data_IF_062242314420
#
_entry.id   IF_062242314420
#
_cell.length_a   1.000
_cell.length_b   1.000
_cell.length_c   1.000
_cell.angle_alpha   90.00
_cell.angle_beta   90.00
_cell.angle_gamma   90.00
#
_symmetry.space_group_name_H-M   'P 1'
#
loop_
_entity.id
_entity.type
_entity.pdbx_description
1 polymer ?
#
# COMPACT_ATOMS: atom_id res chain seq x y z
N UNK A 1 -14.03 38.88 -45.21
CA UNK A 1 -13.48 38.42 -43.63
C UNK A 1 -12.56 37.24 -43.59
N UNK A 2 -11.29 37.40 -43.90
CA UNK A 2 -10.86 36.28 -44.24
C UNK A 2 -9.50 36.29 -42.83
N UNK A 3 -10.14 34.97 -42.01
CA UNK A 3 -9.31 34.40 -40.90
C UNK A 3 -7.82 34.81 -41.35
N UNK A 4 -6.52 35.52 -40.43
CA UNK A 4 -5.29 35.61 -40.72
C UNK A 4 -4.86 34.35 -40.34
N UNK A 5 -4.05 33.81 -41.14
CA UNK A 5 -2.86 32.35 -40.81
C UNK A 5 -2.52 32.19 -39.63
N UNK A 6 -2.31 33.57 -39.21
CA UNK A 6 -1.75 33.26 -37.50
C UNK A 6 -2.24 33.36 -36.89
N UNK A 7 -3.71 33.26 -36.44
CA UNK A 7 -5.40 33.17 -36.19
C UNK A 7 -5.34 31.40 -36.25
N UNK A 8 -5.41 31.22 -37.34
CA UNK A 8 -5.11 29.13 -37.60
C UNK A 8 -4.09 28.75 -36.58
N UNK A 9 -2.68 29.21 -37.11
CA UNK A 9 -1.81 28.76 -36.17
C UNK A 9 -1.63 28.82 -34.77
N UNK A 10 -2.22 29.86 -33.84
CA UNK A 10 -2.60 30.52 -32.33
C UNK A 10 -3.54 29.39 -32.17
N UNK A 11 -4.24 28.72 -33.15
CA UNK A 11 -5.65 28.20 -32.82
C UNK A 11 -5.11 26.79 -32.61
N UNK A 12 -4.32 26.20 -33.43
CA UNK A 12 -3.80 24.59 -33.43
C UNK A 12 -2.80 24.28 -32.74
N UNK A 13 -2.13 25.62 -32.22
CA UNK A 13 -0.71 25.49 -31.37
C UNK A 13 -1.77 25.11 -29.98
N UNK A 14 -2.63 26.22 -29.27
CA UNK A 14 -3.67 26.06 -28.57
C UNK A 14 -4.71 24.74 -28.16
N UNK A 15 -5.06 24.28 -29.48
CA UNK A 15 -5.91 23.13 -29.20
C UNK A 15 -4.76 21.84 -29.10
N UNK A 16 -3.40 21.85 -29.55
CA UNK A 16 -2.16 20.67 -29.38
C UNK A 16 -2.02 21.33 -27.87
N UNK A 17 -1.77 22.51 -26.89
CA UNK A 17 -1.52 22.68 -25.75
C UNK A 17 -3.09 21.83 -24.71
N UNK A 18 -4.04 22.14 -25.27
CA UNK A 18 -5.16 21.65 -24.28
C UNK A 18 -5.09 20.02 -24.74
N UNK A 19 -4.44 19.66 -25.76
CA UNK A 19 -5.05 18.02 -25.70
C UNK A 19 -3.57 17.64 -24.80
N UNK A 20 -2.18 18.17 -24.37
CA UNK A 20 -1.51 17.56 -23.98
C UNK A 20 -2.37 18.47 -22.32
N UNK A 21 -2.44 19.50 -22.14
CA UNK A 21 -2.95 19.55 -20.94
C UNK A 21 -4.04 18.35 -20.17
N UNK A 22 -4.72 17.87 -21.05
CA UNK A 22 -5.44 16.81 -21.31
C UNK A 22 -4.93 15.51 -20.78
N UNK A 23 -3.30 15.53 -20.74
CA UNK A 23 -2.40 14.11 -20.64
C UNK A 23 -1.76 14.54 -19.32
N UNK A 24 -2.28 15.19 -18.41
CA UNK A 24 -2.15 15.37 -16.99
C UNK A 24 -2.75 13.81 -15.98
N UNK A 25 -3.93 13.29 -16.43
CA UNK A 25 -4.25 11.75 -15.85
C UNK A 25 -3.17 10.92 -16.72
N UNK A 26 -3.02 10.22 -15.79
CA UNK A 26 -1.97 9.19 -15.81
C UNK A 26 -2.32 8.03 -16.07
N UNK A 27 -1.68 6.97 -16.22
CA UNK A 27 -1.60 6.13 -17.55
C UNK A 27 -2.36 5.10 -16.29
N UNK A 28 -3.97 4.14 -16.71
CA UNK A 28 -4.32 2.90 -16.48
C UNK A 28 -3.35 1.35 -16.35
N UNK A 29 -3.56 0.36 -16.18
CA UNK A 29 -3.00 -0.66 -15.94
C UNK A 29 -3.16 -1.17 -17.86
N UNK A 30 -2.37 -1.62 -18.52
CA UNK A 30 -2.13 -1.38 -20.13
C UNK A 30 -2.40 -3.30 -20.29
N UNK A 31 -3.19 -3.72 -19.67
CA UNK A 31 -3.38 -5.41 -19.91
C UNK A 31 -4.60 -6.03 -20.79
N UNK A 32 -5.70 -4.69 -21.48
CA UNK A 32 -6.41 -5.11 -22.00
C UNK A 32 -8.01 -5.32 -21.31
N UNK A 33 -8.29 -5.38 -20.05
CA UNK A 33 -9.27 -5.51 -19.27
C UNK A 33 -9.00 -3.65 -18.05
N UNK A 34 -8.27 -2.69 -18.72
CA UNK A 34 -9.02 -2.02 -17.88
C UNK A 34 -8.79 -1.02 -19.49
N UNK A 35 -9.17 0.38 -18.80
CA UNK A 35 -9.49 1.30 -20.05
C UNK A 35 -8.33 2.07 -20.12
N UNK A 36 -7.66 2.52 -20.82
CA UNK A 36 -6.43 2.89 -21.12
C UNK A 36 -6.02 4.31 -20.07
N UNK A 37 -6.80 5.33 -20.18
CA UNK A 37 -6.20 6.33 -18.94
C UNK A 37 -8.12 6.64 -18.01
N UNK A 38 -7.31 6.92 -17.02
CA UNK A 38 -8.65 7.46 -16.37
C UNK A 38 -9.80 8.08 -16.43
N UNK A 39 -10.99 8.23 -16.39
CA UNK A 39 -12.11 9.66 -16.18
C UNK A 39 -12.81 9.09 -15.39
N UNK A 40 -13.48 10.23 -15.54
CA UNK A 40 -15.27 9.92 -14.66
C UNK A 40 -16.01 8.92 -15.17
N UNK A 41 -16.86 8.03 -14.51
CA UNK A 41 -17.32 6.89 -14.29
C UNK A 41 -19.01 7.17 -13.56
N UNK A 42 -19.74 8.27 -13.88
CA UNK A 42 -20.89 8.60 -13.07
C UNK A 42 -21.66 7.74 -13.35
N UNK A 43 -21.92 6.40 -14.21
CA UNK A 43 -22.67 5.31 -13.73
C UNK A 43 -22.11 4.29 -13.05
N UNK A 44 -20.82 4.39 -12.32
CA UNK A 44 -20.58 3.27 -11.27
C UNK A 44 -21.38 2.97 -10.15
N UNK A 45 -21.54 2.02 -10.15
CA UNK A 45 -22.56 2.03 -9.06
C UNK A 45 -21.93 1.37 -7.79
N UNK A 46 -20.68 0.16 -7.61
CA UNK A 46 -20.15 -0.45 -7.17
C UNK A 46 -18.59 0.33 -7.23
N UNK A 47 -17.50 0.34 -6.57
CA UNK A 47 -16.51 1.32 -6.22
C UNK A 47 -16.59 2.59 -6.74
N UNK A 48 -17.54 2.99 -5.78
CA UNK A 48 -17.66 4.56 -5.78
C UNK A 48 -17.00 5.70 -5.88
N UNK A 49 -15.68 5.19 -5.09
CA UNK A 49 -14.69 5.99 -4.10
C UNK A 49 -14.16 6.00 -5.31
N UNK A 50 -14.10 5.66 -6.55
CA UNK A 50 -13.40 5.89 -7.85
C UNK A 50 -14.25 6.68 -8.84
N UNK A 51 -15.41 6.57 -8.46
CA UNK A 51 -15.93 7.41 -9.49
C UNK A 51 -15.84 8.97 -10.82
N UNK A 52 -15.25 9.70 -9.84
CA UNK A 52 -14.79 11.18 -10.40
C UNK A 52 -13.58 10.47 -11.60
N UNK A 53 -12.60 9.49 -10.99
CA UNK A 53 -11.59 9.29 -11.91
C UNK A 53 -11.13 8.02 -12.07
N UNK A 54 -11.59 7.03 -12.57
CA UNK A 54 -11.59 5.50 -12.41
C UNK A 54 -10.87 5.12 -14.03
N UNK A 55 -9.90 3.87 -13.81
CA UNK A 55 -9.55 2.90 -14.39
C UNK A 55 -10.35 1.80 -14.89
N UNK A 56 -11.52 1.57 -14.92
CA UNK A 56 -12.74 0.71 -14.75
C UNK A 56 -14.28 1.56 -15.23
N UNK A 57 -14.67 0.26 -15.77
CA UNK A 57 -16.68 1.55 -16.25
C UNK A 57 -17.29 0.55 -15.41
N UNK A 58 -18.51 0.49 -15.37
CA UNK A 58 -19.71 -0.75 -14.79
C UNK A 58 -19.71 -2.25 -15.67
N UNK A 59 -19.48 -2.14 -16.67
CA UNK A 59 -18.75 -3.41 -17.30
C UNK A 59 -18.11 -4.27 -17.11
N UNK A 60 -16.96 -3.49 -15.87
CA UNK A 60 -15.57 -3.99 -16.08
C UNK A 60 -16.04 -4.57 -14.22
N UNK A 61 -17.23 -4.72 -13.64
CA UNK A 61 -17.53 -4.96 -12.45
C UNK A 61 -18.70 -5.34 -12.18
N UNK A 62 -19.54 -5.97 -13.38
CA UNK A 62 -20.43 -6.55 -13.12
C UNK A 62 -20.90 -7.85 -12.33
N UNK A 63 -19.62 -8.44 -11.92
CA UNK A 63 -19.42 -9.34 -10.75
C UNK A 63 -19.44 -8.75 -9.36
N UNK A 64 -19.71 -7.69 -9.24
CA UNK A 64 -19.51 -7.12 -7.71
C UNK A 64 -20.73 -6.43 -7.04
N UNK A 65 -21.85 -6.24 -8.20
CA UNK A 65 -23.45 -5.33 -8.40
C UNK A 65 -24.20 -6.70 -7.63
N UNK A 66 -24.87 -5.96 -6.61
CA UNK A 66 -26.03 -6.77 -6.28
C UNK A 66 -27.25 -6.84 -6.75
N UNK A 67 -27.82 -7.74 -7.02
CA UNK A 67 -27.20 -9.15 -7.46
C UNK A 67 -26.18 -9.25 -8.59
N UNK A 68 -25.61 -10.06 -8.56
CA UNK A 68 -24.28 -10.46 -10.20
C UNK A 68 -24.94 -10.42 -10.99
N UNK A 69 -24.99 -9.77 -12.10
CA UNK A 69 -25.31 -10.42 -13.13
C UNK A 69 -25.39 -11.63 -13.50
N UNK A 70 -24.48 -12.39 -13.29
CA UNK A 70 -24.53 -14.09 -13.53
C UNK A 70 -23.87 -14.55 -12.04
N UNK A 71 -24.85 -15.27 -11.45
CA UNK A 71 -24.31 -15.38 -10.26
C UNK A 71 -23.49 -17.21 -10.52
N UNK A 72 -23.34 -17.77 -12.02
CA UNK A 72 -22.41 -18.76 -12.45
C UNK A 72 -20.94 -18.64 -12.03
N UNK A 73 -20.67 -17.25 -12.15
CA UNK A 73 -19.30 -16.71 -12.49
C UNK A 73 -19.15 -15.97 -11.39
N UNK A 74 -19.17 -15.16 -10.28
CA UNK A 74 -18.81 -15.35 -9.29
C UNK A 74 -17.66 -15.88 -8.78
N UNK A 75 -16.41 -15.38 -8.67
CA UNK A 75 -15.35 -16.14 -8.08
C UNK A 75 -15.14 -16.89 -6.42
N UNK A 76 -16.06 -15.97 -5.63
CA UNK A 76 -15.53 -15.90 -4.39
C UNK A 76 -16.95 -16.51 -3.24
N UNK A 77 -17.95 -16.93 -4.81
CA UNK A 77 -18.91 -17.86 -3.36
C UNK A 77 -18.88 -19.39 -4.38
N UNK A 78 -17.86 -19.79 -4.34
CA UNK A 78 -17.76 -21.10 -4.53
C UNK A 78 -17.91 -22.04 -3.15
N UNK A 79 -17.33 -21.61 -2.08
CA UNK A 79 -17.53 -22.02 -0.62
C UNK A 79 -18.70 -21.60 -0.05
N UNK A 80 -19.78 -20.99 -0.74
CA UNK A 80 -21.02 -20.77 -0.40
C UNK A 80 -20.96 -19.05 -0.14
N UNK A 81 -22.16 -18.19 0.63
CA UNK A 81 -21.80 -17.21 0.52
C UNK A 81 -21.56 -15.97 1.49
N UNK A 82 -20.94 -15.19 1.01
CA UNK A 82 -19.95 -14.28 2.35
C UNK A 82 -20.32 -13.60 2.96
N UNK A 83 -20.58 -13.29 4.60
CA UNK A 83 -21.51 -12.33 5.07
C UNK A 83 -20.46 -10.30 4.64
N UNK A 84 -21.81 -9.93 4.84
CA UNK A 84 -21.17 -8.67 4.42
C UNK A 84 -20.30 -7.88 4.55
N UNK A 85 -19.83 -8.09 5.78
CA UNK A 85 -18.55 -7.84 6.51
C UNK A 85 -17.38 -8.34 5.62
N UNK A 86 -17.17 -9.82 5.24
CA UNK A 86 -16.16 -10.12 4.34
C UNK A 86 -15.79 -9.94 3.07
N UNK A 87 -17.32 -9.66 2.78
CA UNK A 87 -17.75 -9.39 1.13
C UNK A 87 -16.76 -7.91 0.91
N UNK A 88 -17.03 -6.70 1.67
CA UNK A 88 -16.93 -5.32 2.08
C UNK A 88 -15.15 -5.35 1.85
N UNK A 89 -14.22 -6.20 2.23
CA UNK A 89 -13.13 -6.21 1.51
C UNK A 89 -12.60 -6.95 0.78
N UNK A 90 -13.16 -7.63 0.29
CA UNK A 90 -13.26 -8.18 -1.39
C UNK A 90 -12.94 -6.99 -2.01
N UNK A 91 -14.49 -6.63 -2.12
CA UNK A 91 -14.93 -5.29 -2.81
C UNK A 91 -14.06 -4.31 -3.18
N UNK A 92 -13.31 -4.11 -1.58
CA UNK A 92 -12.16 -2.95 -1.91
C UNK A 92 -11.20 -3.42 -2.20
N UNK A 93 -10.63 -4.32 -2.00
CA UNK A 93 -9.37 -4.81 -3.12
C UNK A 93 -9.77 -5.14 -4.56
N UNK A 94 -10.98 -5.64 -4.99
CA UNK A 94 -11.24 -5.90 -5.93
C UNK A 94 -11.21 -4.04 -7.30
N UNK A 95 -12.06 -3.72 -6.29
CA UNK A 95 -12.20 -2.09 -6.72
C UNK A 95 -10.75 -1.45 -6.61
N UNK A 96 -9.56 -1.44 -6.03
CA UNK A 96 -8.45 -1.17 -5.89
C UNK A 96 -7.78 -1.39 -7.89
N UNK A 97 -7.89 -2.69 -7.80
CA UNK A 97 -7.21 -3.46 -8.66
C UNK A 97 -7.67 -2.70 -9.67
N UNK A 98 -9.02 -2.75 -10.07
CA UNK A 98 -9.68 -2.65 -11.15
C UNK A 98 -10.17 -1.25 -11.54
N UNK A 99 -10.33 -0.34 -10.36
CA UNK A 99 -10.41 1.10 -10.71
C UNK A 99 -10.05 2.03 -10.36
N UNK A 100 -8.62 1.93 -9.93
CA UNK A 100 -8.03 2.99 -9.01
C UNK A 100 -6.88 3.00 -9.89
N UNK A 101 -7.00 4.87 -10.83
CA UNK A 101 -5.84 5.32 -11.33
C UNK A 101 -4.71 5.32 -10.76
N UNK A 102 -4.68 4.51 -9.47
CA UNK A 102 -3.34 4.49 -8.33
C UNK A 102 -2.89 2.90 -8.41
N UNK A 103 -3.41 2.13 -8.99
CA UNK A 103 -2.81 0.76 -9.22
C UNK A 103 -1.81 0.66 -9.76
N UNK A 104 -1.84 1.31 -10.99
CA UNK A 104 -0.91 1.43 -12.34
C UNK A 104 0.59 1.75 -11.97
N UNK A 105 0.93 2.41 -10.03
CA UNK A 105 2.17 2.55 -9.50
C UNK A 105 2.84 1.46 -9.26
N UNK A 106 1.93 0.42 -9.16
CA UNK A 106 2.50 -0.95 -8.66
C UNK A 106 2.35 -2.05 -9.77
N UNK A 107 2.79 -1.67 -11.33
CA UNK A 107 2.38 -3.26 -12.26
C UNK A 107 3.48 -4.41 -12.11
N UNK A 108 2.97 -4.99 -12.10
CA UNK A 108 3.96 -6.38 -11.95
C UNK A 108 4.96 -6.50 -13.33
N UNK A 109 6.34 -6.74 -13.28
CA UNK A 109 7.09 -6.67 -14.39
C UNK A 109 6.87 -7.48 -15.38
N UNK A 110 6.46 -8.69 -15.10
CA UNK A 110 6.38 -10.55 -15.71
C UNK A 110 5.03 -10.28 -15.97
N UNK A 111 3.52 -10.55 -15.21
CA UNK A 111 2.52 -9.79 -15.50
C UNK A 111 1.65 -8.85 -15.82
N UNK A 112 1.25 -9.12 -16.87
CA UNK A 112 1.22 -7.10 -17.32
C UNK A 112 -0.23 -7.26 -16.19
N UNK A 113 -1.19 -8.04 -16.47
CA UNK A 113 -2.50 -7.61 -16.15
C UNK A 113 -2.41 -8.02 -14.54
N UNK A 114 -0.82 -7.64 -13.57
CA UNK A 114 -1.23 -8.41 -12.29
C UNK A 114 -0.57 -6.90 -11.55
N UNK A 115 -0.53 -6.97 -9.54
CA UNK A 115 0.06 -6.09 -9.25
C UNK A 115 1.35 -6.68 -8.76
N UNK A 116 1.99 -5.44 -8.01
CA UNK A 116 3.31 -6.54 -7.01
C UNK A 116 3.73 -5.76 -6.02
N UNK A 117 3.85 -5.50 -5.00
CA UNK A 117 3.87 -5.23 -3.31
C UNK A 117 3.38 -3.85 -3.36
N UNK A 118 1.85 -3.78 -3.62
CA UNK A 118 1.28 -2.62 -3.06
C UNK A 118 1.52 -2.42 -1.89
N UNK A 119 2.05 -1.29 -0.85
CA UNK A 119 1.54 -1.60 0.59
C UNK A 119 0.53 -1.27 1.11
N UNK A 120 0.41 -2.49 1.94
CA UNK A 120 -1.47 -2.35 2.55
C UNK A 120 -0.71 -2.39 4.24
N UNK A 121 -1.97 -1.78 4.45
CA UNK A 121 -1.78 -1.45 6.26
C UNK A 121 -1.74 -2.74 6.63
N UNK A 122 -1.11 -3.06 7.72
CA UNK A 122 -1.32 -4.74 8.63
C UNK A 122 -3.14 -4.16 9.38
N UNK A 123 -3.44 -3.07 9.94
CA UNK A 123 -4.88 -3.11 10.25
C UNK A 123 -5.43 -3.84 9.57
N UNK A 124 -5.60 -2.96 8.44
CA UNK A 124 -6.49 -3.87 6.96
C UNK A 124 -6.55 -5.00 6.90
N UNK A 125 -5.38 -5.91 7.22
CA UNK A 125 -4.73 -7.29 6.40
C UNK A 125 -5.91 -8.15 7.81
N UNK A 126 -5.32 -6.87 8.97
CA UNK A 126 -5.89 -8.12 10.46
C UNK A 126 -7.48 -7.94 10.49
N UNK A 127 -7.84 -6.86 10.11
CA UNK A 127 -9.53 -6.65 10.45
C UNK A 127 -10.00 -7.34 9.06
N UNK A 128 -9.54 -7.29 7.32
CA UNK A 128 -9.94 -8.71 6.71
C UNK A 128 -10.05 -9.92 7.01
N UNK A 129 -9.07 -10.37 7.76
CA UNK A 129 -8.85 -11.66 8.69
C UNK A 129 -10.02 -12.50 9.20
N UNK A 130 -9.99 -11.19 10.23
CA UNK A 130 -10.94 -11.14 11.54
C UNK A 130 -12.41 -11.54 10.74
N UNK A 131 -13.05 -10.40 9.75
CA UNK A 131 -14.28 -10.15 9.12
C UNK A 131 -14.31 -11.64 8.22
N UNK A 132 -13.69 -12.27 7.48
CA UNK A 132 -13.56 -13.29 7.01
C UNK A 132 -13.46 -14.81 7.98
N UNK A 133 -12.90 -14.59 9.28
CA UNK A 133 -12.54 -16.04 9.82
C UNK A 133 -13.13 -16.99 9.90
N UNK A 134 -14.39 -16.92 10.03
CA UNK A 134 -15.11 -18.40 9.72
C UNK A 134 -15.63 -18.48 8.05
N UNK A 135 -15.87 -17.60 7.19
CA UNK A 135 -15.69 -17.77 6.19
C UNK A 135 -15.74 -18.95 5.32
N UNK A 136 -15.82 -19.79 4.66
CA UNK A 136 -15.46 -20.77 3.62
C UNK A 136 -14.65 -20.34 2.58
N UNK A 137 -13.34 -21.00 2.06
CA UNK A 137 -12.43 -20.97 0.87
C UNK A 137 -12.08 -21.78 0.28
N UNK A 138 -11.35 -22.41 -0.94
CA UNK A 138 -11.22 -23.42 -2.00
C UNK A 138 -9.72 -23.25 -2.29
N UNK A 139 -8.92 -21.78 -2.03
CA UNK A 139 -7.67 -22.09 -2.73
C UNK A 139 -7.20 -21.06 -1.93
N UNK A 140 -5.85 -20.93 -1.58
CA UNK A 140 -5.32 -20.40 -1.17
C UNK A 140 -4.74 -19.25 -1.29
N UNK A 141 -4.11 -19.16 -2.83
CA UNK A 141 -3.70 -17.98 -3.70
C UNK A 141 -5.41 -18.03 -5.38
N UNK A 142 -5.82 -17.26 -5.66
CA UNK A 142 -6.86 -17.05 -6.14
C UNK A 142 -6.28 -16.44 -7.87
N UNK A 143 -4.99 -15.92 -7.64
CA UNK A 143 -4.82 -15.47 -8.30
C UNK A 143 -4.23 -16.25 -9.47
N UNK A 144 -3.32 -17.26 -9.15
CA UNK A 144 -2.59 -18.51 -9.50
C UNK A 144 -3.34 -19.60 -9.92
N UNK A 145 -3.69 -19.84 -8.68
CA UNK A 145 -4.45 -20.99 -8.48
C UNK A 145 -5.36 -21.92 -9.63
N UNK A 146 -5.51 -22.26 -10.05
CA UNK A 146 -6.66 -23.31 -10.87
C UNK A 146 -7.69 -23.79 -9.97
N UNK A 147 -7.31 -24.05 -9.02
CA UNK A 147 -8.34 -24.49 -7.68
C UNK A 147 -9.53 -23.18 -7.26
N UNK A 148 -8.79 -21.99 -7.49
CA UNK A 148 -10.04 -20.61 -7.04
C UNK A 148 -10.48 -20.69 -7.91
N UNK A 149 -10.56 -20.77 -9.35
CA UNK A 149 -11.74 -20.41 -10.51
C UNK A 149 -12.54 -21.80 -10.21
N UNK A 150 -12.70 -23.27 -9.91
CA UNK A 150 -13.32 -23.70 -9.82
C UNK A 150 -13.50 -24.54 -8.98
N UNK A 151 -12.96 -24.33 -7.40
CA UNK A 151 -12.88 -24.71 -6.31
C UNK A 151 -12.98 -26.28 -6.07
N UNK A 152 -11.98 -26.76 -6.79
CA UNK A 152 -11.68 -28.39 -6.93
C UNK A 152 -11.61 -28.83 -5.66
N UNK A 153 -10.81 -27.84 -4.90
CA UNK A 153 -10.16 -28.62 -3.48
C UNK A 153 -11.65 -29.01 -2.04
N UNK A 154 -11.50 -29.09 -1.22
CA UNK A 154 -12.43 -29.01 0.04
C UNK A 154 -12.50 -27.55 0.35
N UNK A 155 -14.04 -26.89 0.60
CA UNK A 155 -13.66 -25.68 1.30
C UNK A 155 -13.50 -25.57 2.78
N UNK A 156 -12.71 -24.97 3.15
CA UNK A 156 -12.12 -24.45 4.43
C UNK A 156 -12.28 -23.69 5.11
N UNK A 157 -12.44 -23.31 6.58
CA UNK A 157 -12.79 -21.96 6.78
C UNK A 157 -11.56 -21.54 6.53
N UNK A 158 -11.30 -19.96 6.38
CA UNK A 158 -10.18 -18.90 6.70
C UNK A 158 -9.02 -19.22 7.46
N UNK A 159 -9.43 -19.42 8.79
CA UNK A 159 -8.87 -19.54 9.74
C UNK A 159 -8.15 -21.12 9.99
N UNK A 160 -8.24 -21.98 8.88
CA UNK A 160 -7.83 -22.83 8.69
C UNK A 160 -6.56 -22.93 7.07
N UNK A 161 -7.42 -22.09 6.55
CA UNK A 161 -6.35 -21.69 5.02
C UNK A 161 -4.98 -20.69 5.41
N UNK A 162 -5.35 -19.88 6.33
CA UNK A 162 -4.38 -18.31 6.94
C UNK A 162 -4.12 -18.72 7.81
N UNK A 163 -3.00 -17.97 8.14
CA UNK A 163 -2.73 -18.37 10.04
C UNK A 163 -2.74 -16.79 10.48
N UNK A 164 -3.07 -15.76 9.83
CA UNK A 164 -3.06 -14.46 10.53
C UNK A 164 -3.65 -13.23 9.36
N UNK A 165 -3.74 -12.20 9.47
CA UNK A 165 -4.03 -11.03 8.17
C UNK A 165 -2.86 -10.77 7.46
N UNK A 166 -1.77 -10.59 7.99
CA UNK A 166 -0.68 -10.68 7.12
C UNK A 166 -0.69 -11.88 6.06
N UNK A 167 -0.67 -13.30 6.30
CA UNK A 167 -0.97 -14.23 5.62
C UNK A 167 -1.66 -14.11 4.41
N UNK A 168 -3.09 -13.77 5.08
CA UNK A 168 -4.07 -13.50 4.62
C UNK A 168 -4.10 -12.58 2.81
N UNK A 169 -3.29 -11.28 3.15
CA UNK A 169 -3.23 -10.19 2.60
C UNK A 169 -1.62 -10.56 1.15
N UNK A 170 -0.88 -11.65 1.90
CA UNK A 170 0.69 -11.84 1.10
C UNK A 170 0.17 -13.25 0.34
N UNK A 171 -0.74 -13.98 0.82
CA UNK A 171 -0.83 -15.06 -0.07
C UNK A 171 -2.55 -14.81 -0.71
N UNK A 172 -3.23 -14.47 -0.64
CA UNK A 172 -4.32 -14.63 -1.75
C UNK A 172 -4.34 -13.99 -2.99
N UNK A 173 -3.64 -13.17 -3.04
CA UNK A 173 -3.49 -12.38 -3.69
C UNK A 173 -1.98 -12.46 -4.61
N UNK A 174 -1.14 -13.64 -4.13
CA UNK A 174 0.25 -13.65 -4.52
C UNK A 174 0.82 -12.63 -4.29
N UNK A 175 1.87 -12.31 -4.69
CA UNK A 175 2.79 -11.30 -4.69
C UNK A 175 2.10 -9.99 -4.90
N UNK A 176 1.02 -9.52 -4.80
CA UNK A 176 0.29 -8.62 -5.09
C UNK A 176 0.26 -7.96 -4.25
N UNK A 177 0.55 -7.81 -2.97
CA UNK A 177 0.51 -6.82 -1.57
C UNK A 177 1.77 -7.37 -0.93
N UNK A 178 2.25 -6.67 -0.18
CA UNK A 178 2.77 -6.70 0.77
C UNK A 178 2.43 -5.93 2.14
N UNK A 179 2.06 -6.42 3.36
CA UNK A 179 1.57 -5.73 5.08
C UNK A 179 2.68 -4.82 5.31
N UNK A 180 2.91 -3.54 5.51
CA UNK A 180 3.36 -2.85 6.16
C UNK A 180 2.57 -2.49 7.48
N UNK A 181 3.82 -2.04 8.65
CA UNK A 181 3.02 -1.45 10.22
C UNK A 181 2.25 -0.16 9.33
N UNK A 182 0.79 0.00 10.18
CA UNK A 182 -0.09 1.09 10.36
C UNK A 182 1.40 2.29 11.42
N UNK A 183 1.58 2.66 10.55
CA UNK A 183 2.66 4.09 11.04
C UNK A 183 1.83 5.18 11.94
N UNK A 184 2.52 6.05 12.95
CA UNK A 184 1.62 6.88 13.80
C UNK A 184 2.53 7.69 13.24
N UNK A 185 2.49 9.13 12.97
CA UNK A 185 2.56 10.45 12.51
C UNK A 185 3.80 10.99 13.36
N UNK A 186 5.03 10.20 13.49
CA UNK A 186 6.10 10.61 14.68
C UNK A 186 7.11 11.98 13.90
N UNK A 187 6.34 12.58 12.77
CA UNK A 187 7.41 13.86 12.68
C UNK A 187 8.63 13.71 11.84
N UNK A 188 8.29 12.59 11.00
CA UNK A 188 9.51 12.59 9.85
C UNK A 188 9.93 11.31 8.79
N UNK A 189 8.81 10.88 7.59
CA UNK A 189 9.76 9.73 6.91
C UNK A 189 8.66 9.18 7.08
N UNK A 190 7.39 8.54 7.43
CA UNK A 190 6.35 7.45 7.49
C UNK A 190 6.12 7.04 5.31
N UNK A 191 6.55 6.07 5.20
CA UNK A 191 6.13 6.09 4.01
C UNK A 191 4.27 5.42 4.03
N UNK A 192 3.19 5.79 4.02
CA UNK A 192 2.21 5.18 4.51
C UNK A 192 2.02 4.17 3.99
N UNK A 193 0.86 3.36 4.43
CA UNK A 193 0.57 1.78 3.84
C UNK A 193 -1.14 2.36 3.68
N UNK A 194 -1.32 1.49 2.18
CA UNK A 194 -2.93 2.08 1.89
C UNK A 194 -4.26 0.76 2.91
N UNK A 195 -5.32 1.55 3.09
CA UNK A 195 -6.37 0.90 3.15
C UNK A 195 -7.49 0.62 2.83
N UNK A 196 -7.15 1.00 0.95
CA UNK A 196 -7.76 0.61 -0.06
C UNK A 196 -9.12 1.22 0.40
N UNK A 197 -9.20 3.28 0.63
CA UNK A 197 -9.95 3.06 1.11
C UNK A 197 -9.86 5.08 0.86
N UNK A 198 -10.79 5.70 1.48
CA UNK A 198 -11.01 7.33 1.11
C UNK A 198 -9.57 8.58 1.96
N UNK A 199 -9.09 7.24 3.20
CA UNK A 199 -8.00 7.94 3.48
C UNK A 199 -6.69 7.87 2.94
N UNK A 200 -6.42 6.95 1.67
CA UNK A 200 -5.36 6.89 0.87
C UNK A 200 -5.09 7.91 0.19
N UNK A 201 -5.53 8.80 0.03
CA UNK A 201 -5.47 10.82 -0.68
C UNK A 201 -4.66 10.72 -0.25
N UNK A 202 -4.19 10.58 0.74
CA UNK A 202 -2.88 11.74 1.53
C UNK A 202 -1.61 10.98 1.45
N UNK A 203 -1.99 9.64 1.74
CA UNK A 203 -0.44 8.19 1.50
C UNK A 203 -0.24 8.72 -0.09
N UNK A 204 -1.22 8.32 -0.79
CA UNK A 204 -0.71 8.55 -2.30
C UNK A 204 -0.31 10.01 -2.82
N UNK A 205 -0.52 10.96 -2.37
CA UNK A 205 -0.11 12.22 -2.50
C UNK A 205 1.53 12.74 -1.82
N UNK A 206 1.53 12.19 -0.79
CA UNK A 206 2.51 11.66 0.00
C UNK A 206 3.92 11.10 -0.52
N UNK A 207 3.17 9.47 -1.17
CA UNK A 207 4.02 8.79 -2.27
C UNK A 207 4.45 9.86 -3.13
N UNK A 208 3.83 10.13 -4.33
CA UNK A 208 3.95 10.94 -5.85
C UNK A 208 5.12 11.86 -5.35
N UNK A 209 4.95 12.51 -4.32
CA UNK A 209 6.00 13.90 -3.75
C UNK A 209 7.34 13.64 -3.66
N UNK A 210 7.34 12.21 -2.64
CA UNK A 210 8.82 11.55 -3.18
C UNK A 210 9.39 11.15 -4.21
N UNK A 211 9.00 10.56 -4.72
CA UNK A 211 9.46 10.28 -6.60
C UNK A 211 9.18 11.76 -7.20
N UNK A 212 8.99 12.38 -7.36
CA UNK A 212 9.64 13.73 -7.82
C UNK A 212 10.37 14.72 -7.04
N UNK A 213 10.97 14.01 -6.30
CA UNK A 213 12.78 14.62 -5.49
C UNK A 213 13.61 13.19 -5.85
N UNK A 214 14.54 13.48 -6.93
CA UNK A 214 15.53 12.93 -6.78
C UNK A 214 16.81 13.27 -6.43
N UNK A 215 17.12 14.29 -5.79
CA UNK A 215 18.50 14.21 -4.79
C UNK A 215 18.75 13.12 -3.54
N UNK A 216 18.22 11.99 -4.13
CA UNK A 216 17.84 10.97 -3.00
C UNK A 216 18.58 9.49 -3.74
N UNK A 217 18.68 9.85 -4.72
CA UNK A 217 19.38 8.94 -5.47
C UNK A 217 20.85 8.35 -5.78
N UNK A 218 21.24 7.46 -5.00
CA UNK A 218 22.57 7.15 -5.25
C UNK A 218 22.77 6.34 -6.37
N UNK A 219 23.06 6.99 -7.69
CA UNK A 219 23.53 6.40 -8.45
C UNK A 219 24.46 5.65 -9.07
N UNK A 220 25.46 4.56 -8.16
CA UNK A 220 26.12 3.98 -8.27
C UNK A 220 25.67 2.01 -8.53
N UNK A 221 25.06 1.88 -8.06
CA UNK A 221 24.33 0.75 -8.33
C UNK A 221 23.71 0.60 -9.64
N UNK A 222 24.62 -0.27 -10.69
CA UNK A 222 24.25 -0.51 -11.93
C UNK A 222 23.05 -1.38 -12.23
N UNK A 223 22.29 -0.95 -13.11
CA UNK A 223 21.54 -2.19 -13.79
C UNK A 223 20.41 -2.61 -13.45
N UNK A 224 19.24 -2.70 -13.00
CA UNK A 224 17.80 -3.45 -13.83
C UNK A 224 16.82 -1.77 -13.51
N UNK A 225 15.24 -2.22 -13.64
CA UNK A 225 14.74 -0.98 -13.43
C UNK A 225 14.28 -0.78 -12.04
N UNK A 226 14.84 -0.37 -10.95
CA UNK A 226 14.29 -0.34 -9.49
C UNK A 226 13.32 -0.13 -9.22
N UNK A 227 12.72 -1.56 -9.04
CA UNK A 227 11.75 -1.66 -8.47
C UNK A 227 12.41 -1.61 -6.99
N UNK A 228 11.33 0.00 -6.29
CA UNK A 228 11.47 0.14 -5.14
C UNK A 228 11.17 -0.36 -3.90
N UNK A 229 11.67 -1.53 -3.50
CA UNK A 229 10.96 -2.16 -2.43
C UNK A 229 10.44 -1.08 -1.36
N UNK A 230 9.41 -1.30 -0.77
CA UNK A 230 8.41 -0.06 0.14
C UNK A 230 8.81 -0.35 1.29
N UNK A 231 10.49 0.73 1.52
CA UNK A 231 10.04 1.50 2.36
C UNK A 231 11.11 0.62 3.52
N UNK A 232 11.97 0.51 3.57
CA UNK A 232 12.97 0.45 5.02
C UNK A 232 13.97 1.49 5.43
N UNK A 233 13.67 1.69 6.84
CA UNK A 233 14.17 3.32 7.01
C UNK A 233 15.47 3.19 6.78
N UNK A 234 16.20 4.37 6.74
CA UNK A 234 17.48 5.48 6.79
C UNK A 234 17.69 5.18 8.14
N UNK A 235 19.02 4.66 8.44
CA UNK A 235 19.68 4.75 9.79
C UNK A 235 19.77 5.87 10.12
N UNK A 236 19.59 6.43 11.17
CA UNK A 236 19.76 7.63 11.73
C UNK A 236 20.86 7.82 11.59
N UNK A 237 21.77 8.81 10.89
CA UNK A 237 22.59 9.32 10.89
C UNK A 237 23.42 10.00 12.59
N UNK A 238 24.67 9.30 12.84
CA UNK A 238 24.58 9.90 14.54
C UNK A 238 25.04 10.92 15.08
N UNK A 239 23.85 11.72 16.22
CA UNK A 239 24.20 12.67 16.72
C UNK A 239 25.59 13.35 16.74
N UNK A 240 25.60 14.34 15.72
CA UNK A 240 27.05 15.07 15.90
C UNK A 240 27.33 15.39 17.61
N UNK A 241 28.93 15.09 17.73
CA UNK A 241 29.47 15.52 19.10
C UNK A 241 29.23 17.05 19.37
N UNK A 242 29.10 17.04 20.66
CA UNK A 242 28.90 18.66 21.02
C UNK A 242 30.08 19.42 20.65
N UNK A 243 30.07 20.24 20.09
CA UNK A 243 30.95 21.41 19.50
C UNK A 243 31.47 22.34 21.43
N UNK A 244 32.73 21.49 21.29
CA UNK A 244 33.75 22.06 22.46
C UNK A 244 33.48 23.86 22.48
N UNK A 245 32.84 24.52 23.15
CA UNK A 245 32.73 25.99 23.35
C UNK A 245 34.25 26.43 24.07
N UNK A 246 34.96 27.15 22.98
CA UNK A 246 36.55 27.86 23.41
C UNK A 246 35.76 28.26 24.60
N UNK A 247 36.79 28.04 25.99
CA UNK A 247 36.33 29.38 27.32
C UNK A 247 37.64 30.01 27.28
N UNK A 248 37.39 31.51 27.25
CA UNK A 248 38.22 32.07 27.87
C UNK A 248 38.44 32.07 28.86
N UNK A 249 39.53 31.88 29.66
CA UNK A 249 40.47 32.17 31.10
C UNK A 249 39.65 33.43 32.00
N UNK A 250 39.55 33.24 33.28
CA UNK A 250 40.13 33.90 34.15
C UNK A 250 40.14 33.28 35.34
N UNK A 251 40.97 33.41 36.50
CA UNK A 251 40.79 32.35 37.41
C UNK A 251 40.06 32.95 38.46
N UNK A 252 39.68 32.06 39.35
CA UNK A 252 39.75 32.14 41.32
C UNK A 252 39.47 30.63 41.71
N UNK A 253 40.93 30.89 42.53
CA UNK A 253 41.42 29.40 43.26
C UNK A 253 40.22 29.27 44.79
N UNK A 254 39.87 28.25 44.97
CA UNK A 254 40.02 27.50 46.59
C UNK A 254 39.51 25.90 46.26
N UNK A 255 40.53 25.34 46.34
CA UNK A 255 41.17 24.64 47.76
C UNK A 255 40.59 23.53 48.26
N UNK A 256 40.42 22.60 48.73
CA UNK A 256 40.60 21.49 49.34
C UNK A 256 39.13 20.58 50.16
N UNK A 257 39.05 19.34 49.76
CA UNK A 257 39.52 17.98 50.20
C UNK A 257 38.61 16.73 50.19
N UNK A 258 39.21 15.83 49.74
CA UNK A 258 39.16 14.27 49.63
C UNK A 258 39.99 13.62 51.34
N UNK A 259 39.23 12.84 52.15
CA UNK A 259 38.99 11.54 51.80
C UNK A 259 38.00 10.40 51.94
N UNK A 260 37.75 8.88 51.56
CA UNK A 260 37.57 7.56 52.00
C UNK A 260 36.25 7.24 52.55
N UNK A 261 35.67 5.93 52.67
CA UNK A 261 35.46 5.29 52.36
C UNK A 261 34.07 4.54 52.12
N UNK A 262 33.81 3.16 52.22
CA UNK A 262 34.30 1.86 51.99
C UNK A 262 33.73 1.31 50.77
N UNK A 263 34.42 -0.16 50.71
CA UNK A 263 33.90 -1.18 49.46
C UNK A 263 32.59 -1.92 50.64
N UNK A 264 31.89 -2.80 50.08
CA UNK A 264 31.36 -4.06 50.78
C UNK A 264 30.40 -4.40 48.72
N UNK A 265 31.04 -5.89 48.49
CA UNK A 265 30.64 -6.73 47.78
C UNK A 265 29.83 -7.99 48.33
N UNK A 266 29.03 -9.01 47.44
CA UNK A 266 28.49 -9.94 47.71
C UNK A 266 27.39 -9.91 48.03
N UNK A 267 26.12 -11.24 47.92
CA UNK A 267 25.67 -12.33 47.12
C UNK A 267 24.37 -12.92 46.90
N UNK A 268 24.32 -12.98 45.22
CA UNK A 268 24.05 -14.67 45.79
C UNK A 268 23.08 -15.26 46.15
N UNK A 269 22.23 -15.95 45.50
CA UNK A 269 21.43 -17.35 46.10
C UNK A 269 19.79 -17.46 46.61
N UNK A 270 19.00 -17.46 44.82
CA UNK A 270 18.27 -18.91 44.63
C UNK A 270 17.97 -19.67 46.50
N UNK A 271 16.52 -19.93 46.51
CA UNK A 271 15.73 -21.02 46.72
C UNK A 271 14.16 -20.76 46.70
N UNK A 272 13.67 -21.55 45.85
CA UNK A 272 11.79 -21.64 45.99
C UNK A 272 11.67 -22.30 47.35
N UNK A 273 10.17 -22.13 47.84
CA UNK A 273 9.42 -23.37 47.91
C UNK A 273 8.03 -22.61 48.17
N UNK A 274 7.13 -23.53 47.31
CA UNK A 274 5.99 -23.39 47.53
C UNK A 274 4.82 -24.24 49.30
N UNK A 275 3.88 -23.42 49.27
CA UNK A 275 2.55 -23.89 50.18
C UNK A 275 1.64 -22.50 50.13
N UNK A 276 0.31 -23.05 49.75
CA UNK A 276 -1.25 -23.68 50.60
C UNK A 276 -1.19 -23.92 49.52
#
# INVERSE_FOLDING_TARGET
>A
MGVSANMLILAWLSASLLSWAWSEGGACLQDGRHKATPGPEPALRECSLYTDNACCSEDHIQDLVDPPASSENVPWDKCGSLTPGCKSFLKRVICFYRCSPDAARWPHPQHGSSLKAVPICHSFCRDWFEACRSELTCAREWAVDPRGHNCTGSCVPYQQMYQHGQDLCESLWGDAFVTVEDEEDDGGHACGCLNLGPTDRDVIAALRAREEDPEELDTTKSGLPQYRAPCHGLPRTATAPPRAGRRGGNAALRKRSVPLADVEAEGSGSGAETKV
#
